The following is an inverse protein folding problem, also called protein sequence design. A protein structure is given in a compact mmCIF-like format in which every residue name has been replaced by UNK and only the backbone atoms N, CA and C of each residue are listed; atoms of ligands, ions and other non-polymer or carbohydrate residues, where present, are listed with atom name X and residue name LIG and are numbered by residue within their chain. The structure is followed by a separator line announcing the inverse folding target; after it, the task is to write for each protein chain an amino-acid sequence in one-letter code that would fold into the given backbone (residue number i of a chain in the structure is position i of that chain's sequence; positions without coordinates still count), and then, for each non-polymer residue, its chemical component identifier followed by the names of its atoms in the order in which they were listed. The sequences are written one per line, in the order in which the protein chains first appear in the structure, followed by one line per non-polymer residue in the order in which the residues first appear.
data_IF_777707640501
#
_entry.id   IF_777707640501
#
_cell.length_a   1.000
_cell.length_b   1.000
_cell.length_c   1.000
_cell.angle_alpha   90.00
_cell.angle_beta   90.00
_cell.angle_gamma   90.00
#
_symmetry.space_group_name_H-M   'P 1'
#
loop_
_entity.id
_entity.type
_entity.pdbx_description
1 polymer ?
#
# COMPACT_ATOMS: atom_id res chain seq x y z
N UNK A 1 -6.95 11.70 4.65
CA UNK A 1 -5.72 12.10 4.20
C UNK A 1 -5.84 13.73 4.17
N UNK A 2 -6.07 14.26 3.12
CA UNK A 2 -5.67 15.62 3.01
C UNK A 2 -6.12 16.50 4.67
N UNK A 3 -7.09 16.54 5.19
CA UNK A 3 -6.67 16.91 6.62
C UNK A 3 -5.93 16.86 7.89
N UNK A 4 -5.18 15.52 7.50
CA UNK A 4 -4.20 14.83 8.30
C UNK A 4 -3.00 15.55 8.13
N UNK A 5 -2.68 15.36 6.16
CA UNK A 5 -1.22 15.79 5.73
C UNK A 5 -1.41 17.15 4.65
N UNK A 6 -0.97 17.87 5.76
CA UNK A 6 -0.91 19.41 4.56
C UNK A 6 0.32 18.92 3.32
N UNK A 7 0.34 20.12 2.14
CA UNK A 7 0.97 19.92 1.45
C UNK A 7 2.57 20.32 1.53
N UNK A 8 3.03 20.83 2.85
CA UNK A 8 4.37 20.57 2.80
C UNK A 8 4.87 19.49 3.65
N UNK A 9 4.07 18.37 4.18
CA UNK A 9 4.54 17.46 5.15
C UNK A 9 5.06 15.80 4.64
N UNK A 10 4.32 16.05 3.72
CA UNK A 10 4.19 14.36 2.83
C UNK A 10 3.55 14.29 1.61
N UNK A 11 4.84 14.96 0.57
CA UNK A 11 4.54 14.70 -0.83
C UNK A 11 3.73 13.29 -1.49
N UNK A 12 4.46 12.94 -1.28
CA UNK A 12 4.23 11.15 -1.30
C UNK A 12 2.58 10.64 -1.09
N UNK A 13 2.35 11.02 0.05
CA UNK A 13 1.40 10.39 0.89
C UNK A 13 0.04 11.47 0.07
N UNK A 14 0.49 12.84 0.33
CA UNK A 14 -0.44 14.10 -0.19
C UNK A 14 -1.10 13.79 -1.93
N UNK A 15 0.17 13.29 -2.74
CA UNK A 15 -0.32 13.26 -3.55
C UNK A 15 -1.03 11.66 -4.38
N UNK A 16 -0.23 10.58 -3.80
CA UNK A 16 -1.45 9.47 -3.40
C UNK A 16 -2.73 10.11 -3.31
N UNK A 17 -3.27 10.90 -2.19
CA UNK A 17 -4.95 11.18 -1.36
C UNK A 17 -5.29 11.83 -2.82
N UNK A 18 -4.88 12.52 -3.51
CA UNK A 18 -5.12 13.28 -4.43
C UNK A 18 -5.76 12.35 -5.26
N UNK A 19 -4.49 11.53 -5.97
CA UNK A 19 -4.84 11.17 -7.12
C UNK A 19 -5.75 9.92 -6.92
N UNK A 20 -5.91 9.47 -5.78
CA UNK A 20 -6.65 8.59 -5.55
C UNK A 20 -7.93 9.03 -5.17
N UNK A 21 -8.80 10.11 -5.09
CA UNK A 21 -9.50 10.96 -4.54
C UNK A 21 -10.43 11.42 -6.11
N UNK A 22 -9.10 12.05 -7.18
CA UNK A 22 -9.32 12.03 -8.63
C UNK A 22 -10.01 10.77 -9.08
N UNK A 23 -9.24 9.71 -8.94
CA UNK A 23 -9.58 8.60 -9.73
C UNK A 23 -11.13 8.25 -9.21
N UNK A 24 -11.35 7.83 -8.00
CA UNK A 24 -12.48 8.19 -7.57
C UNK A 24 -13.53 8.80 -8.30
N UNK A 25 -13.76 10.04 -8.20
CA UNK A 25 -14.13 10.76 -9.13
C UNK A 25 -14.50 10.48 -10.34
N UNK A 26 -13.36 10.70 -10.65
CA UNK A 26 -13.56 9.55 -12.45
C UNK A 26 -14.03 8.32 -12.42
N UNK A 27 -14.24 7.30 -11.72
CA UNK A 27 -14.33 6.25 -12.11
C UNK A 27 -16.22 6.40 -11.71
N UNK A 28 -16.92 7.32 -10.69
CA UNK A 28 -17.99 7.41 -10.39
C UNK A 28 -18.44 8.38 -11.59
N UNK A 29 -17.75 9.14 -12.46
CA UNK A 29 -18.26 9.80 -13.83
C UNK A 29 -17.96 8.95 -15.16
N UNK A 30 -16.95 8.30 -15.23
CA UNK A 30 -17.31 6.99 -16.54
C UNK A 30 -17.22 5.69 -16.10
N UNK A 31 -16.80 5.25 -14.66
CA UNK A 31 -16.84 3.65 -14.64
C UNK A 31 -18.59 3.76 -14.44
N UNK A 32 -19.50 4.41 -13.45
CA UNK A 32 -20.63 4.17 -13.15
C UNK A 32 -21.67 4.95 -14.24
N UNK A 33 -21.76 6.43 -14.47
CA UNK A 33 -22.61 6.93 -15.32
C UNK A 33 -22.25 6.69 -17.06
N UNK A 34 -21.51 6.54 -17.17
CA UNK A 34 -21.66 7.03 -18.22
C UNK A 34 -21.07 5.02 -19.24
N UNK A 35 -20.79 4.26 -17.97
CA UNK A 35 -20.95 2.85 -18.87
C UNK A 35 -22.56 2.39 -18.95
N UNK A 36 -23.23 3.15 -17.78
CA UNK A 36 -24.56 2.62 -17.98
C UNK A 36 -25.72 3.45 -19.07
N UNK A 37 -24.88 4.67 -19.37
CA UNK A 37 -25.46 5.36 -20.92
C UNK A 37 -25.11 4.58 -22.33
N UNK A 38 -24.00 3.89 -21.79
CA UNK A 38 -23.23 3.45 -23.16
C UNK A 38 -23.70 2.05 -23.40
N UNK A 39 -24.50 1.59 -22.35
CA UNK A 39 -25.08 -0.02 -22.23
C UNK A 39 -26.01 0.36 -22.63
N UNK A 40 -27.36 1.32 -22.24
CA UNK A 40 -28.56 1.44 -22.82
C UNK A 40 -28.84 1.66 -24.16
N UNK A 41 -27.96 2.91 -24.33
CA UNK A 41 -27.36 2.92 -26.01
C UNK A 41 -27.36 1.63 -26.73
N UNK A 42 -26.43 0.91 -26.32
CA UNK A 42 -25.64 -0.32 -26.85
C UNK A 42 -27.31 -1.13 -26.78
N UNK A 43 -28.13 -1.35 -25.93
CA UNK A 43 -29.25 -2.38 -25.74
C UNK A 43 -30.39 -1.46 -26.96
N UNK A 44 -30.16 -0.86 -26.88
CA UNK A 44 -31.73 0.18 -27.82
C UNK A 44 -31.26 -0.51 -29.23
N UNK A 45 -30.24 -0.47 -29.96
CA UNK A 45 -29.28 -1.38 -31.15
C UNK A 45 -30.05 -2.91 -31.13
N UNK A 46 -30.66 -2.67 -32.60
CA UNK A 46 -31.71 -4.51 -32.48
C UNK A 46 -30.24 -5.35 -32.80
N UNK A 47 -29.28 -4.93 -33.82
CA UNK A 47 -28.13 -5.60 -33.75
C UNK A 47 -27.22 -6.13 -32.51
N UNK A 48 -27.24 -5.13 -31.35
CA UNK A 48 -26.96 -5.28 -30.22
C UNK A 48 -27.28 -5.88 -28.99
N UNK A 49 -29.35 -6.33 -29.12
CA UNK A 49 -29.78 -6.76 -28.30
C UNK A 49 -29.74 -8.69 -27.95
N UNK A 50 -28.35 -8.82 -28.13
CA UNK A 50 -28.69 -10.15 -28.04
C UNK A 50 -28.13 -10.42 -26.41
N UNK A 51 -29.33 -11.15 -25.92
CA UNK A 51 -28.37 -11.66 -24.10
C UNK A 51 -27.50 -12.20 -23.92
N UNK A 52 -27.13 -13.26 -25.22
CA UNK A 52 -25.33 -13.69 -25.28
C UNK A 52 -24.19 -12.43 -24.88
N UNK A 53 -24.27 -11.43 -25.37
CA UNK A 53 -23.44 -10.42 -25.44
C UNK A 53 -23.32 -9.55 -23.97
N UNK A 54 -25.22 -9.29 -23.14
CA UNK A 54 -25.14 -8.95 -22.07
C UNK A 54 -24.72 -10.23 -20.61
N UNK A 55 -24.52 -11.49 -20.96
CA UNK A 55 -23.81 -12.45 -19.88
C UNK A 55 -25.72 -13.25 -19.56
N UNK A 56 -26.29 -12.74 -20.79
CA UNK A 56 -27.54 -13.21 -19.76
C UNK A 56 -27.49 -14.70 -20.42
N UNK A 57 -27.06 -15.15 -21.41
CA UNK A 57 -27.01 -16.78 -21.92
C UNK A 57 -27.30 -17.71 -20.94
N UNK A 58 -26.68 -17.49 -19.79
CA UNK A 58 -26.69 -18.44 -18.51
C UNK A 58 -27.58 -18.28 -17.99
N UNK A 59 -28.72 -17.45 -18.15
CA UNK A 59 -30.06 -17.39 -16.88
C UNK A 59 -31.12 -18.25 -17.21
N UNK A 60 -30.76 -19.77 -17.98
CA UNK A 60 -31.64 -20.41 -18.20
C UNK A 60 -31.20 -21.64 -18.33
N UNK A 61 -29.81 -22.21 -17.70
CA UNK A 61 -29.67 -23.79 -17.45
C UNK A 61 -29.98 -23.32 -15.39
N UNK A 62 -30.15 -24.60 -15.50
CA UNK A 62 -30.38 -25.11 -14.13
C UNK A 62 -28.72 -25.36 -13.73
N UNK A 63 -28.85 -24.85 -12.37
CA UNK A 63 -27.27 -24.63 -11.96
C UNK A 63 -27.20 -26.06 -11.33
N UNK A 64 -26.75 -26.95 -12.06
CA UNK A 64 -26.54 -28.26 -11.72
C UNK A 64 -25.67 -28.21 -9.96
N UNK A 65 -26.19 -28.97 -9.43
CA UNK A 65 -25.44 -28.36 -8.19
C UNK A 65 -23.98 -28.42 -7.85
N UNK A 66 -23.78 -27.20 -7.78
CA UNK A 66 -22.20 -26.80 -7.66
C UNK A 66 -21.95 -27.31 -6.20
N UNK A 67 -21.38 -28.34 -5.91
CA UNK A 67 -21.09 -28.68 -4.37
C UNK A 67 -20.56 -27.47 -3.48
N UNK A 68 -21.46 -27.12 -2.89
CA UNK A 68 -21.65 -26.07 -2.07
C UNK A 68 -21.06 -26.44 -1.05
N UNK A 69 -20.11 -25.16 -0.26
CA UNK A 69 -18.79 -25.49 0.44
C UNK A 69 -19.31 -24.87 1.77
N UNK A 70 -19.36 -25.66 2.84
CA UNK A 70 -20.21 -25.34 3.71
C UNK A 70 -19.14 -24.69 4.83
N UNK A 71 -19.29 -22.79 4.20
CA UNK A 71 -18.33 -22.17 5.06
C UNK A 71 -18.76 -21.83 6.66
N UNK A 72 -20.07 -22.14 6.61
CA UNK A 72 -20.59 -22.01 8.00
C UNK A 72 -20.17 -23.21 9.13
N UNK A 73 -20.14 -24.20 8.66
CA UNK A 73 -19.39 -25.85 9.33
C UNK A 73 -18.02 -25.05 9.53
N UNK A 74 -16.95 -24.93 8.40
CA UNK A 74 -15.84 -24.67 8.47
C UNK A 74 -15.54 -23.05 9.69
N UNK A 75 -16.18 -22.55 9.84
CA UNK A 75 -15.89 -21.39 10.75
C UNK A 75 -14.94 -21.44 11.83
N UNK A 76 -14.90 -22.13 12.87
CA UNK A 76 -13.91 -22.38 13.57
C UNK A 76 -12.58 -22.77 13.30
N UNK A 77 -12.99 -23.62 11.98
CA UNK A 77 -11.26 -23.91 11.90
C UNK A 77 -10.75 -22.43 10.74
N UNK A 78 -11.18 -21.45 9.91
CA UNK A 78 -10.86 -20.28 9.37
C UNK A 78 -10.56 -19.31 10.64
N UNK A 79 -11.01 -19.63 11.75
CA UNK A 79 -10.96 -18.59 12.60
C UNK A 79 -9.57 -19.00 13.55
N UNK A 80 -9.50 -20.06 13.75
CA UNK A 80 -8.03 -20.87 14.21
C UNK A 80 -7.22 -20.76 13.51
N UNK A 81 -7.18 -20.70 12.10
CA UNK A 81 -6.41 -20.48 11.34
C UNK A 81 -5.84 -19.00 11.29
N UNK A 82 -6.79 -18.00 10.71
CA UNK A 82 -6.52 -16.95 11.15
C UNK A 82 -5.85 -16.45 12.21
N UNK A 83 -6.66 -16.80 13.74
CA UNK A 83 -5.58 -16.37 14.72
C UNK A 83 -3.95 -16.97 15.04
N UNK A 84 -3.84 -18.01 14.76
CA UNK A 84 -2.44 -18.61 14.43
C UNK A 84 -1.58 -17.90 13.29
N UNK A 85 -1.87 -17.75 12.48
CA UNK A 85 -1.65 -16.47 11.53
C UNK A 85 -1.03 -15.01 11.63
N UNK A 86 -2.18 -14.48 12.92
CA UNK A 86 -1.27 -13.06 13.58
C UNK A 86 -0.56 -13.28 14.18
N UNK A 87 -0.84 -14.82 14.99
CA UNK A 87 0.13 -14.74 16.07
C UNK A 87 1.72 -14.94 15.84
N UNK A 88 1.73 -15.69 14.54
CA UNK A 88 3.10 -16.02 13.65
C UNK A 88 3.54 -14.19 12.91
N UNK A 89 2.63 -13.89 12.50
CA UNK A 89 3.09 -12.54 12.29
C UNK A 89 3.82 -11.68 13.76
N UNK A 90 2.90 -11.16 14.37
CA UNK A 90 3.06 -10.89 15.34
C UNK A 90 4.57 -11.43 16.45
N UNK A 91 5.09 -12.64 16.14
CA UNK A 91 5.94 -13.36 16.65
C UNK A 91 7.50 -12.70 15.26
N UNK A 92 7.10 -13.02 14.32
CA UNK A 92 7.76 -12.74 12.95
C UNK A 92 8.56 -11.05 13.42
N UNK A 93 7.66 -10.13 13.94
CA UNK A 93 7.82 -9.09 14.22
C UNK A 93 8.84 -8.73 15.70
N UNK A 94 8.36 -9.31 16.27
CA UNK A 94 9.27 -9.45 17.69
C UNK A 94 10.24 -10.12 17.27
N UNK A 95 10.93 -11.12 16.89
CA UNK A 95 12.27 -11.35 16.36
C UNK A 95 12.75 -10.92 15.58
N UNK A 96 12.37 -10.91 14.27
CA UNK A 96 13.30 -9.77 13.29
C UNK A 96 13.38 -7.97 13.57
N UNK A 97 12.00 -7.71 14.33
CA UNK A 97 12.09 -6.47 14.26
C UNK A 97 11.76 -5.38 13.39
N UNK A 98 10.78 -4.48 14.05
CA UNK A 98 10.21 -3.40 12.62
C UNK A 98 11.60 -2.78 12.17
N UNK A 99 11.34 -2.56 10.94
CA UNK A 99 12.49 -1.55 10.35
C UNK A 99 11.54 -0.69 9.87
N UNK A 100 12.04 0.72 10.66
CA UNK A 100 10.90 1.96 10.16
C UNK A 100 11.99 2.50 9.28
N UNK A 101 11.38 3.56 8.07
CA UNK A 101 12.37 4.03 6.47
C UNK A 101 12.58 5.66 7.81
N UNK A 102 13.40 6.14 6.99
CA UNK A 102 13.96 7.60 7.41
C UNK A 102 12.76 8.63 7.51
N UNK A 103 11.54 8.03 6.91
CA UNK A 103 10.21 9.18 6.87
C UNK A 103 9.62 8.82 7.91
N UNK A 104 9.82 8.31 8.96
CA UNK A 104 9.39 7.74 10.49
C UNK A 104 9.89 8.14 11.32
N UNK A 105 11.52 8.03 11.17
CA UNK A 105 12.57 8.14 11.94
C UNK A 105 13.57 9.16 12.14
N UNK A 106 13.36 9.58 10.98
CA UNK A 106 14.08 11.17 10.45
C UNK A 106 15.54 10.39 9.76
N UNK A 107 16.06 11.50 9.24
CA UNK A 107 17.58 10.61 8.76
C UNK A 107 17.95 11.46 7.42
N UNK A 108 18.88 10.94 6.78
CA UNK A 108 18.83 11.06 5.50
C UNK A 108 18.14 10.07 4.33
N UNK A 109 18.02 10.68 2.98
CA UNK A 109 17.63 10.23 2.24
C UNK A 109 18.51 10.81 0.82
N UNK A 110 19.42 9.44 -0.10
CA UNK A 110 19.84 9.67 -1.40
C UNK A 110 19.35 8.80 -2.02
N UNK A 111 18.87 9.57 -3.23
CA UNK A 111 17.88 9.05 -4.18
C UNK A 111 19.18 8.67 -6.27
N UNK A 112 19.43 8.05 -6.38
CA UNK A 112 20.84 7.89 -7.47
C UNK A 112 20.17 7.49 -8.22
N UNK A 113 20.25 7.80 -9.41
CA UNK A 113 20.21 7.33 -10.67
C UNK A 113 20.90 6.26 -11.19
N UNK A 114 20.96 5.25 -11.87
CA UNK A 114 21.90 4.15 -12.35
C UNK A 114 21.85 3.21 -13.81
N UNK A 115 22.66 3.18 -14.33
CA UNK A 115 21.97 2.19 -15.65
C UNK A 115 23.05 0.68 -14.85
N UNK A 116 22.68 -0.38 -15.70
CA UNK A 116 22.61 -1.62 -15.73
C UNK A 116 22.52 -2.26 -14.98
N UNK A 117 23.39 -3.23 -14.13
CA UNK A 117 22.81 -4.21 -12.66
C UNK A 117 24.54 -4.24 -12.15
N UNK A 118 23.96 -4.31 -10.98
CA UNK A 118 25.32 -4.56 -9.66
C UNK A 118 24.81 -5.32 -9.03
N UNK A 119 25.69 -5.58 -7.70
CA UNK A 119 25.53 -6.75 -6.98
C UNK A 119 25.52 -5.60 -5.28
N UNK A 120 24.09 -6.14 -5.15
CA UNK A 120 23.55 -5.08 -3.75
C UNK A 120 24.67 -5.27 -2.64
N UNK A 121 25.36 -6.29 -2.53
CA UNK A 121 26.08 -6.12 -1.28
C UNK A 121 27.20 -5.55 -1.45
N UNK A 122 28.18 -5.86 -2.27
CA UNK A 122 29.22 -4.34 -2.44
C UNK A 122 28.96 -2.73 -2.66
N UNK A 123 27.82 -2.72 -3.22
CA UNK A 123 26.92 -1.13 -3.19
C UNK A 123 26.46 -0.69 -1.79
N UNK A 124 26.21 -1.90 -0.71
CA UNK A 124 25.90 -1.29 0.62
C UNK A 124 27.15 -1.25 1.26
N UNK A 125 28.34 -1.95 0.83
CA UNK A 125 29.69 -1.84 1.86
C UNK A 125 30.23 -0.86 0.99
N UNK A 126 30.46 -0.63 0.03
CA UNK A 126 30.98 0.87 -0.66
C UNK A 126 30.26 2.23 -0.11
N UNK A 127 28.94 2.21 -0.20
CA UNK A 127 27.97 3.56 0.17
C UNK A 127 28.54 3.26 1.94
N UNK A 128 28.26 2.36 2.50
CA UNK A 128 28.60 2.06 4.25
C UNK A 128 30.07 2.69 4.84
N UNK A 129 31.09 2.41 3.96
CA UNK A 129 32.55 2.80 4.03
C UNK A 129 32.46 4.46 4.09
N UNK A 130 31.94 4.81 2.53
CA UNK A 130 31.85 6.36 2.05
C UNK A 130 31.01 7.17 3.22
N UNK A 131 30.15 6.83 3.67
CA UNK A 131 28.95 7.39 4.84
C UNK A 131 29.53 7.06 6.10
N UNK A 132 29.93 6.80 6.58
CA UNK A 132 30.92 6.00 7.84
C UNK A 132 29.58 5.22 8.40
N UNK A 133 28.53 5.05 7.56
CA UNK A 133 27.40 4.75 8.48
C UNK A 133 27.10 3.04 8.10
N UNK A 134 26.68 2.40 8.79
CA UNK A 134 26.50 0.79 8.92
C UNK A 134 25.16 0.71 8.93
N UNK A 135 23.78 1.60 9.35
CA UNK A 135 22.72 1.00 8.96
C UNK A 135 22.13 1.62 7.92
N UNK A 136 22.95 1.28 6.75
CA UNK A 136 21.77 1.83 5.74
C UNK A 136 20.90 0.84 5.16
N UNK A 137 19.85 1.27 4.66
CA UNK A 137 18.95 0.48 3.66
C UNK A 137 19.24 0.43 2.33
N UNK A 138 19.15 0.06 1.28
CA UNK A 138 19.46 0.30 -0.07
C UNK A 138 17.69 -0.51 -0.70
N UNK A 139 17.19 0.11 -1.85
CA UNK A 139 16.51 0.16 -2.47
C UNK A 139 16.76 0.78 -3.84
N UNK A 140 16.26 -0.65 -4.60
CA UNK A 140 15.91 -0.05 -5.82
C UNK A 140 14.83 -0.02 -6.45
N UNK A 141 14.50 0.71 -7.60
CA UNK A 141 12.76 0.83 -8.33
C UNK A 141 13.36 1.88 -9.50
N UNK A 142 12.53 2.21 -10.06
CA UNK A 142 12.16 2.42 -11.48
C UNK A 142 11.32 3.51 -11.56
N UNK A 143 12.04 4.81 -12.17
CA UNK A 143 11.29 6.25 -12.28
C UNK A 143 9.99 5.84 -13.51
N UNK A 144 8.73 5.59 -12.89
CA UNK A 144 7.89 5.29 -14.17
C UNK A 144 7.75 6.48 -14.86
N UNK A 145 8.43 7.98 -14.72
CA UNK A 145 8.50 8.95 -15.66
C UNK A 145 9.14 8.98 -16.88
N UNK A 146 10.53 8.57 -16.28
CA UNK A 146 12.01 8.29 -17.33
C UNK A 146 11.94 7.16 -17.70
N UNK A 147 11.74 6.22 -16.85
CA UNK A 147 12.32 4.98 -17.23
C UNK A 147 13.32 4.49 -16.83
N UNK A 148 14.29 5.53 -15.65
CA UNK A 148 15.51 4.85 -15.32
C UNK A 148 15.19 3.98 -14.16
N UNK A 149 16.36 3.61 -13.88
CA UNK A 149 16.61 2.58 -12.81
C UNK A 149 16.91 3.65 -11.37
N UNK A 150 16.82 3.15 -10.39
CA UNK A 150 16.93 4.53 -9.51
C UNK A 150 17.47 3.51 -7.99
N UNK A 151 18.69 4.19 -7.43
CA UNK A 151 18.89 3.43 -6.31
C UNK A 151 18.48 4.44 -4.98
N UNK A 152 17.36 4.28 -3.99
CA UNK A 152 17.06 4.39 -2.75
C UNK A 152 18.02 3.97 -2.13
N UNK A 153 18.90 5.24 -0.85
CA UNK A 153 19.94 5.09 0.03
C UNK A 153 19.39 5.62 1.38
N UNK A 154 18.59 4.38 2.13
CA UNK A 154 17.84 5.40 3.01
C UNK A 154 19.05 5.22 4.76
N UNK A 155 19.65 6.18 5.76
CA UNK A 155 19.59 6.23 6.43
C UNK A 155 19.47 6.83 7.92
N UNK A 156 18.36 5.91 8.60
CA UNK A 156 17.83 6.38 9.68
C UNK A 156 18.07 6.77 10.85
N UNK A 157 18.04 7.62 11.60
CA UNK A 157 18.20 8.17 12.15
C UNK A 157 18.10 9.85 12.97
N UNK A 158 19.18 10.41 13.27
CA UNK A 158 19.64 11.70 13.76
C UNK A 158 20.28 12.40 12.94
N UNK A 159 21.29 11.29 11.87
CA UNK A 159 22.18 12.24 11.14
C UNK A 159 22.05 12.60 9.84
N UNK A 160 22.40 13.95 9.52
CA UNK A 160 22.27 14.65 8.12
C UNK A 160 23.39 14.49 7.27
N UNK A 161 23.19 13.98 5.97
CA UNK A 161 24.27 13.93 4.65
C UNK A 161 23.92 15.19 4.00
N UNK A 162 25.74 15.71 3.68
CA UNK A 162 26.24 17.00 3.67
C UNK A 162 26.00 16.81 2.12
N UNK A 163 26.42 17.63 1.66
CA UNK A 163 26.49 17.57 -0.18
C UNK A 163 27.72 17.02 -0.74
N UNK A 164 28.72 17.22 0.30
CA UNK A 164 30.07 17.12 -0.16
C UNK A 164 30.57 15.02 0.45
N UNK A 165 29.60 14.79 1.38
CA UNK A 165 29.63 13.61 1.49
C UNK A 165 28.88 12.38 0.50
N UNK A 166 27.51 13.22 -0.29
CA UNK A 166 27.38 12.52 -1.13
C UNK A 166 28.17 12.70 -2.56
N UNK A 167 28.63 13.65 -2.81
CA UNK A 167 29.85 13.50 -3.82
C UNK A 167 30.99 12.98 -3.30
N UNK A 168 31.29 12.35 -2.51
CA UNK A 168 32.53 11.16 -1.98
C UNK A 168 31.37 10.01 -2.17
N UNK A 169 30.27 10.24 -2.16
CA UNK A 169 30.07 8.55 -2.47
C UNK A 169 29.83 8.18 -3.87
N UNK A 170 29.66 9.06 -5.04
CA UNK A 170 29.15 9.08 -5.78
C UNK A 170 30.52 8.98 -6.62
N UNK A 171 31.82 9.28 -5.68
CA UNK A 171 33.25 9.00 -6.53
C UNK A 171 33.57 7.73 -6.21
N UNK A 172 33.07 7.54 -4.96
CA UNK A 172 33.32 5.90 -4.75
C UNK A 172 32.78 4.69 -5.50
N UNK A 173 31.41 5.09 -5.76
CA UNK A 173 30.44 4.06 -6.66
C UNK A 173 31.28 4.36 -8.15
N UNK A 174 31.34 5.54 -8.24
CA UNK A 174 31.79 4.98 -9.95
C UNK A 174 33.03 4.71 -10.37
N UNK A 175 33.77 5.07 -9.36
CA UNK A 175 35.62 4.40 -9.49
C UNK A 175 35.20 2.66 -8.98
N UNK A 176 33.96 2.16 -8.46
CA UNK A 176 33.89 0.73 -8.11
C UNK A 176 33.38 0.16 -9.59
N UNK A 177 32.26 0.97 -9.56
CA UNK A 177 31.49 0.61 -11.04
C UNK A 177 31.14 1.52 -12.10
N UNK A 178 32.14 1.82 -12.78
CA UNK A 178 32.03 2.71 -13.73
C UNK A 178 30.96 2.89 -14.99
N UNK A 179 30.57 1.69 -15.23
CA UNK A 179 29.50 1.84 -16.63
C UNK A 179 28.38 1.65 -15.58
N UNK A 180 28.24 1.86 -14.46
CA UNK A 180 26.88 2.42 -13.94
C UNK A 180 26.56 3.74 -14.04
N UNK A 181 27.16 4.37 -14.04
CA UNK A 181 27.12 5.90 -14.21
C UNK A 181 26.11 6.51 -13.29
N UNK A 182 26.22 5.98 -11.87
CA UNK A 182 25.85 6.64 -10.79
C UNK A 182 25.47 8.27 -10.80
N UNK A 183 24.01 8.96 -10.27
CA UNK A 183 24.49 10.03 -10.61
C UNK A 183 23.27 10.27 -9.71
N UNK A 184 23.38 11.89 -8.28
CA UNK A 184 22.62 12.36 -7.79
C UNK A 184 21.32 12.39 -8.48
N UNK A 185 19.97 11.94 -8.21
CA UNK A 185 18.37 12.68 -8.46
C UNK A 185 18.21 13.60 -7.20
N UNK A 186 18.46 13.40 -6.01
CA UNK A 186 17.66 13.83 -4.70
C UNK A 186 18.54 13.19 -4.21
N UNK A 187 18.28 14.80 -2.59
CA UNK A 187 18.88 14.64 -1.29
C UNK A 187 17.89 15.17 -0.41
N UNK A 188 17.32 14.11 0.64
CA UNK A 188 16.38 14.57 1.58
C UNK A 188 16.62 14.25 2.91
N UNK A 189 16.76 15.38 3.92
CA UNK A 189 17.38 14.98 5.06
C UNK A 189 15.74 15.48 5.80
N UNK A 190 15.38 14.66 6.95
CA UNK A 190 14.04 14.71 7.54
C UNK A 190 14.85 14.59 8.90
N UNK A 191 13.85 15.91 9.55
CA UNK A 191 14.54 15.45 10.94
C UNK A 191 13.82 14.42 11.72
N UNK A 192 14.11 14.29 12.53
CA UNK A 192 13.76 13.12 13.79
C UNK A 192 12.64 13.57 14.60
N UNK A 193 12.21 14.90 14.82
CA UNK A 193 11.07 15.43 15.19
C UNK A 193 9.57 15.44 13.97
N UNK A 194 10.37 15.74 12.37
CA UNK A 194 9.29 15.54 11.57
C UNK A 194 9.14 13.99 10.99
N UNK A 195 9.76 13.33 11.17
CA UNK A 195 9.36 11.59 10.93
C UNK A 195 8.68 11.29 12.26
N UNK A 196 8.62 11.58 13.58
CA UNK A 196 8.16 11.21 14.89
C UNK A 196 6.32 12.07 14.18
N UNK A 197 6.36 13.51 14.20
CA UNK A 197 5.10 13.68 13.66
C UNK A 197 4.45 12.94 12.38
N UNK A 198 4.94 12.39 11.33
CA UNK A 198 4.99 11.73 10.18
C UNK A 198 3.70 10.50 10.72
N UNK A 199 4.67 9.79 11.77
CA UNK A 199 4.34 8.48 11.88
C UNK A 199 2.63 8.83 12.72
N UNK A 200 2.83 9.42 13.81
CA UNK A 200 2.04 9.73 14.67
C UNK A 200 0.51 10.26 13.94
N UNK A 201 0.41 10.59 13.09
CA UNK A 201 -0.48 11.53 11.83
C UNK A 201 -0.95 10.11 11.09
N UNK A 202 -0.37 9.51 10.73
CA UNK A 202 -0.13 8.19 9.52
C UNK A 202 -1.44 7.45 10.59
N UNK A 203 -0.86 7.28 11.96
CA UNK A 203 -1.73 6.26 12.91
C UNK A 203 -2.92 6.37 13.43
N UNK A 204 -3.02 8.38 13.47
CA UNK A 204 -4.11 8.96 13.25
C UNK A 204 -5.36 8.70 12.43
N UNK A 205 -4.29 8.60 11.28
CA UNK A 205 -5.15 9.11 10.16
C UNK A 205 -5.73 7.47 9.97
N UNK A 206 -4.84 6.42 9.91
CA UNK A 206 -5.56 4.72 9.86
C UNK A 206 -7.19 4.38 11.17
N UNK A 207 -6.80 5.08 12.10
CA UNK A 207 -7.30 4.95 13.15
C UNK A 207 -8.73 5.62 12.99
N UNK A 208 -8.62 6.85 12.30
CA UNK A 208 -10.06 7.38 12.32
C UNK A 208 -10.88 6.92 10.59
N UNK A 209 -9.83 6.24 9.83
CA UNK A 209 -10.56 5.85 9.23
C UNK A 209 -11.27 4.37 8.79
N UNK A 210 -10.66 3.63 10.22
CA UNK A 210 -11.53 2.50 10.91
C UNK A 210 -12.84 2.54 11.18
N UNK A 211 -12.62 3.55 11.90
CA UNK A 211 -14.07 4.99 12.42
C UNK A 211 -14.71 5.07 11.87
N UNK A 212 -14.64 5.64 10.43
CA UNK A 212 -15.13 6.20 9.37
C UNK A 212 -16.48 4.51 8.50
N UNK A 213 -15.34 3.94 8.76
CA UNK A 213 -15.75 2.52 8.10
C UNK A 213 -16.72 1.67 8.94
N UNK A 214 -16.48 1.82 10.52
CA UNK A 214 -17.54 1.00 11.33
C UNK A 214 -19.14 1.80 11.74
N UNK A 215 -18.53 3.20 11.11
CA UNK A 215 -19.94 3.79 11.34
C UNK A 215 -20.84 4.09 10.20
N UNK A 216 -19.73 3.37 8.77
CA UNK A 216 -20.68 3.48 7.62
C UNK A 216 -21.49 2.18 7.32
N UNK A 217 -21.07 0.67 8.00
CA UNK A 217 -21.08 -0.10 7.68
C UNK A 217 -22.58 -0.22 8.82
N UNK A 218 -22.33 0.21 10.15
CA UNK A 218 -23.31 0.52 11.24
C UNK A 218 -24.48 0.84 10.92
N UNK A 219 -24.40 2.21 9.98
CA UNK A 219 -25.36 2.79 9.45
C UNK A 219 -26.44 2.33 7.89
N UNK A 220 -25.53 1.41 7.49
CA UNK A 220 -25.77 1.25 6.20
C UNK A 220 -26.61 -0.28 6.24
N UNK A 221 -26.13 -0.79 6.86
CA UNK A 221 -26.51 -2.50 7.40
C UNK A 221 -27.30 -2.83 8.74
N UNK A 222 -28.23 -1.41 9.04
CA UNK A 222 -29.02 -1.47 10.54
C UNK A 222 -29.62 -2.66 10.11
N UNK A 223 -30.49 -3.43 9.59
CA UNK A 223 -31.45 -3.85 9.72
C UNK A 223 -30.68 -5.82 9.57
N UNK A 224 -29.50 -5.33 9.02
CA UNK A 224 -28.65 -7.20 9.30
C UNK A 224 -28.17 -7.32 10.86
N UNK A 225 -27.73 -6.44 11.85
CA UNK A 225 -27.58 -6.32 13.43
C UNK A 225 -26.13 -5.16 12.74
N UNK A 226 -26.05 -4.24 12.36
CA UNK A 226 -24.98 -2.93 11.93
C UNK A 226 -24.04 -2.85 12.91
N UNK A 227 -24.30 -2.72 14.12
CA UNK A 227 -22.84 -2.86 14.82
C UNK A 227 -21.82 -4.11 14.81
N UNK A 228 -22.95 -4.51 15.30
CA UNK A 228 -22.40 -5.89 15.44
C UNK A 228 -21.47 -6.74 13.91
N UNK A 229 -22.48 -6.34 12.52
CA UNK A 229 -22.09 -6.58 11.44
C UNK A 229 -20.44 -5.77 11.45
N UNK A 230 -20.75 -4.65 11.14
CA UNK A 230 -19.40 -3.55 11.52
C UNK A 230 -17.83 -3.79 11.92
N UNK A 231 -18.41 -4.44 13.48
CA UNK A 231 -17.56 -4.84 14.61
C UNK A 231 -16.59 -5.67 13.44
N UNK A 232 -17.51 -6.87 13.00
CA UNK A 232 -16.66 -8.01 12.17
C UNK A 232 -16.18 -7.82 10.83
N UNK A 233 -16.50 -7.04 10.26
CA UNK A 233 -15.84 -6.20 9.19
C UNK A 233 -15.10 -5.07 9.43
N UNK A 234 -14.61 -4.77 10.85
CA UNK A 234 -13.56 -3.97 10.94
C UNK A 234 -12.27 -5.01 11.46
N UNK A 235 -13.10 -5.98 11.76
CA UNK A 235 -11.77 -6.89 12.39
C UNK A 235 -11.72 -7.76 11.32
N UNK A 236 -12.01 -8.22 10.08
CA UNK A 236 -11.58 -9.00 8.74
C UNK A 236 -10.54 -7.82 8.24
N UNK A 237 -11.08 -6.50 8.59
CA UNK A 237 -9.81 -5.47 7.54
C UNK A 237 -8.47 -5.41 8.88
N UNK A 238 -9.12 -5.50 9.78
CA UNK A 238 -7.73 -5.82 10.76
C UNK A 238 -6.65 -6.93 10.50
N UNK A 239 -7.35 -7.91 10.23
CA UNK A 239 -6.60 -9.16 10.21
C UNK A 239 -5.91 -9.30 8.59
N UNK A 240 -6.26 -8.15 7.43
CA UNK A 240 -5.81 -8.06 5.84
C UNK A 240 -4.88 -7.44 6.47
N UNK A 241 -4.85 -6.03 7.42
CA UNK A 241 -3.92 -5.11 7.39
C UNK A 241 -2.76 -5.50 7.94
N UNK A 242 -3.17 -6.73 9.27
CA UNK A 242 -2.46 -7.29 9.41
C UNK A 242 -1.33 -8.51 8.96
N UNK A 243 -1.72 -9.00 7.31
CA UNK A 243 -1.02 -9.75 6.90
C UNK A 243 0.18 -9.24 5.83
N UNK A 244 -0.47 -8.43 5.65
CA UNK A 244 0.82 -7.17 4.81
C UNK A 244 1.34 -6.48 5.39
N UNK A 245 1.34 -5.75 6.73
CA UNK A 245 2.48 -5.26 7.96
C UNK A 245 3.22 -6.72 7.85
N UNK A 246 2.84 -8.45 7.96
CA UNK A 246 3.75 -9.35 8.38
C UNK A 246 4.58 -9.74 6.81
N UNK A 247 4.22 -9.20 5.92
CA UNK A 247 4.84 -9.53 4.37
C UNK A 247 5.69 -8.54 4.64
N UNK A 248 5.85 -6.98 4.92
CA UNK A 248 6.79 -6.19 4.69
C UNK A 248 8.07 -6.66 6.38
N UNK A 249 7.34 -7.30 7.18
CA UNK A 249 8.12 -7.78 8.36
C UNK A 249 8.94 -8.85 8.10
N UNK A 250 8.72 -10.00 7.02
CA UNK A 250 9.06 -11.21 6.83
C UNK A 250 10.33 -10.97 5.72
N UNK A 251 9.51 -10.10 5.01
CA UNK A 251 10.72 -9.76 3.83
C UNK A 251 11.90 -8.34 4.04
N UNK A 252 11.91 -8.10 5.01
CA UNK A 252 12.55 -7.28 5.91
C UNK A 252 12.64 -5.86 4.84
N UNK A 253 11.55 -5.55 4.57
CA UNK A 253 11.39 -3.94 3.49
C UNK A 253 11.07 -3.19 4.67
N UNK A 254 11.98 -1.87 4.76
CA UNK A 254 11.33 -0.73 5.93
C UNK A 254 9.88 -0.21 5.57
N UNK A 255 9.36 -0.17 6.92
CA UNK A 255 8.01 0.52 6.46
C UNK A 255 8.13 2.04 6.27
N UNK A 256 7.73 2.49 5.25
CA UNK A 256 7.51 4.14 4.64
C UNK A 256 6.17 4.39 4.07
N UNK A 257 6.14 5.65 3.70
CA UNK A 257 5.15 6.35 2.99
C UNK A 257 4.11 5.59 2.37
N UNK A 258 5.29 4.65 1.18
CA UNK A 258 4.14 4.00 0.27
C UNK A 258 3.47 2.82 1.41
N UNK A 259 4.18 1.94 2.31
CA UNK A 259 3.18 0.76 3.22
C UNK A 259 2.06 1.85 3.52
N UNK A 260 1.91 2.71 3.88
CA UNK A 260 0.45 3.20 4.56
C UNK A 260 -0.24 3.50 3.38
N UNK A 261 0.32 4.19 2.20
CA UNK A 261 -0.56 4.01 1.44
C UNK A 261 -0.88 2.91 0.70
N UNK A 262 -0.44 2.00 0.84
CA UNK A 262 -0.68 0.62 0.49
C UNK A 262 -1.78 0.16 1.07
N UNK A 263 -1.34 -0.02 2.68
CA UNK A 263 -2.44 -0.28 3.76
C UNK A 263 -4.22 0.63 3.30
N UNK A 264 -4.15 1.66 2.91
CA UNK A 264 -5.30 2.55 2.99
C UNK A 264 -6.10 2.41 1.56
N UNK A 265 -5.07 1.47 0.35
CA UNK A 265 -5.60 2.02 -0.93
C UNK A 265 -5.95 0.11 -0.92
N UNK A 266 -5.24 -0.59 -0.05
CA UNK A 266 -5.79 -2.36 -0.08
C UNK A 266 -7.47 -2.52 0.98
N UNK A 267 -7.26 -1.94 2.01
CA UNK A 267 -8.28 -1.71 2.73
C UNK A 267 -9.77 -1.25 1.71
N UNK A 268 -9.54 0.05 0.80
CA UNK A 268 -10.01 0.55 0.12
C UNK A 268 -10.89 -0.70 -0.82
N UNK A 269 -10.34 -1.32 -1.59
CA UNK A 269 -10.73 -3.11 -2.07
C UNK A 269 -11.32 -4.00 -0.90
N UNK A 270 -10.72 -4.30 -0.49
CA UNK A 270 -11.49 -5.35 0.70
C UNK A 270 -12.34 -5.24 0.92
N UNK A 271 -12.63 -3.76 1.57
CA UNK A 271 -14.19 -3.30 2.21
C UNK A 271 -15.17 -3.17 1.17
N UNK A 272 -15.50 -3.23 -0.44
CA UNK A 272 -15.87 -3.54 -1.09
C UNK A 272 -16.06 -4.79 -1.27
N UNK A 273 -15.66 -6.07 -1.12
CA UNK A 273 -16.17 -7.09 -1.13
C UNK A 273 -16.94 -7.41 -0.09
N UNK A 274 -16.36 -6.77 1.56
CA UNK A 274 -17.42 -6.95 2.49
C UNK A 274 -19.10 -6.52 2.28
N UNK A 275 -18.54 -5.40 2.12
CA UNK A 275 -20.38 -4.50 1.60
C UNK A 275 -20.82 -5.10 0.58
N UNK A 276 -20.67 -5.98 -0.69
CA UNK A 276 -21.26 -6.87 -1.27
C UNK A 276 -21.55 -7.61 -0.87
N UNK A 277 -20.70 -8.64 0.10
CA UNK A 277 -21.39 -9.74 0.92
C UNK A 277 -22.25 -9.17 1.62
N UNK A 278 -22.33 -8.13 2.25
CA UNK A 278 -23.48 -7.88 2.95
C UNK A 278 -24.65 -7.50 2.19
N UNK A 279 -24.35 -6.70 1.30
CA UNK A 279 -25.87 -6.21 0.78
C UNK A 279 -26.41 -7.75 -0.04
N UNK A 280 -25.81 -8.87 -0.21
CA UNK A 280 -26.26 -10.27 -0.64
C UNK A 280 -27.27 -10.82 0.56
N UNK A 281 -26.79 -10.89 1.53
CA UNK A 281 -27.30 -11.33 2.67
C UNK A 281 -28.55 -9.98 2.95
N UNK A 282 -28.82 -9.26 3.03
CA UNK A 282 -30.06 -7.67 3.12
C UNK A 282 -31.17 -8.14 2.20
#
# INVERSE_FOLDING_TARGET
MFFAFGPSTAGTIYAFGYTLLTGVLLNFVFGVFATRVMIRGAASIKALRNPWLYGAAKLGKDETEKKQIDFVGLRKKFLVFSSCLMAVIVLCAVVFGVHLDTEFTGGAMITLSYDGSFEMAQVQQTASDALENTGLTLQTGENVATGDQTLKISMPGTETVTTDQVEALLDSLNETYPDNNFAQLSLSNVSAAMGTKFLQKSLVAVVFALVLILLYIALRFKNIGGLTGGMMAVLALVNDLMVVFGTFVLLRTPLDGNFIAAMLTIRGLLHNDTVVVYDRIR
#
